data_IF_665943224597
#
_entry.id   IF_665943224597
#
_cell.length_a   1.000
_cell.length_b   1.000
_cell.length_c   1.000
_cell.angle_alpha   90.00
_cell.angle_beta   90.00
_cell.angle_gamma   90.00
#
_symmetry.space_group_name_H-M   'P 1'
#
loop_
_entity.id
_entity.type
_entity.pdbx_description
1 polymer ?
#
# COMPACT_ATOMS: atom_id res chain seq x y z
N UNK A 1 -10.49 15.20 23.37
CA UNK A 1 -10.04 15.34 21.85
C UNK A 1 -8.78 13.98 21.67
N UNK A 2 -9.72 13.24 21.17
CA UNK A 2 -8.33 11.78 20.62
C UNK A 2 -7.35 12.46 20.39
N UNK A 3 -6.15 11.29 20.73
CA UNK A 3 -4.81 12.11 20.20
C UNK A 3 -4.72 11.53 18.84
N UNK A 4 -4.19 12.66 17.79
CA UNK A 4 -4.04 12.14 16.61
C UNK A 4 -2.92 12.54 15.96
N UNK A 5 -2.48 11.63 14.92
CA UNK A 5 -1.07 12.24 14.33
C UNK A 5 -1.27 12.52 13.11
N UNK A 6 -0.89 13.60 12.48
CA UNK A 6 -0.73 13.64 10.92
C UNK A 6 0.30 13.35 9.93
N UNK A 7 -0.18 12.66 9.22
CA UNK A 7 0.45 12.38 7.73
C UNK A 7 0.94 13.42 6.54
N UNK A 8 1.91 13.64 6.18
CA UNK A 8 1.86 14.52 5.28
C UNK A 8 2.03 13.66 3.55
N UNK A 9 1.34 13.57 2.17
CA UNK A 9 1.36 12.91 1.27
C UNK A 9 1.34 13.70 0.10
N UNK A 10 1.22 12.85 -1.19
CA UNK A 10 1.31 13.23 -2.51
C UNK A 10 -0.21 12.62 -2.90
N UNK A 11 -0.98 13.62 -3.67
CA UNK A 11 -2.23 12.86 -4.77
C UNK A 11 -1.71 11.95 -5.94
N UNK A 12 -1.87 10.81 -5.94
CA UNK A 12 -1.20 10.29 -7.60
C UNK A 12 -2.25 9.35 -8.63
N UNK A 13 -2.13 9.54 -9.20
CA UNK A 13 -2.97 9.01 -10.41
C UNK A 13 -3.12 7.61 -9.71
N UNK A 14 -4.42 6.87 -9.96
CA UNK A 14 -4.85 5.42 -9.84
C UNK A 14 -4.47 4.54 -11.15
N UNK A 15 -4.92 3.13 -10.80
CA UNK A 15 -5.48 2.64 -12.27
C UNK A 15 -6.44 1.86 -12.40
N UNK A 16 -7.12 2.33 -11.44
CA UNK A 16 -8.61 1.82 -11.04
C UNK A 16 -9.02 0.61 -10.83
N UNK A 17 -8.26 0.03 -10.61
CA UNK A 17 -8.16 -1.32 -10.18
C UNK A 17 -9.10 -1.58 -8.61
N UNK A 18 -9.01 -0.67 -7.94
CA UNK A 18 -9.91 -0.37 -6.98
C UNK A 18 -11.22 -0.28 -6.78
N UNK A 19 -11.87 0.35 -7.92
CA UNK A 19 -12.97 0.47 -8.41
C UNK A 19 -14.16 -0.62 -8.21
N UNK A 20 -13.85 -1.79 -9.17
CA UNK A 20 -14.61 -2.70 -9.57
C UNK A 20 -14.37 -3.45 -8.12
N UNK A 21 -13.85 -3.69 -7.21
CA UNK A 21 -13.52 -4.14 -5.85
C UNK A 21 -14.40 -3.81 -4.92
N UNK A 22 -14.36 -2.31 -4.07
CA UNK A 22 -15.81 -1.72 -3.95
C UNK A 22 -16.64 -1.79 -4.67
N UNK A 23 -16.96 -2.13 -5.67
CA UNK A 23 -18.56 -1.92 -6.28
C UNK A 23 -19.13 -2.86 -5.86
N UNK A 24 -17.92 -4.25 -6.21
CA UNK A 24 -18.41 -5.69 -5.51
C UNK A 24 -18.77 -6.07 -4.20
N UNK A 25 -18.01 -5.06 -3.12
CA UNK A 25 -18.08 -5.35 -1.86
C UNK A 25 -18.63 -4.10 -1.37
N UNK A 26 -19.90 -3.36 -1.96
CA UNK A 26 -20.34 -1.91 -1.38
C UNK A 26 -21.70 -2.45 0.40
N UNK A 27 -21.87 -3.47 -0.19
CA UNK A 27 -23.41 -3.81 0.61
C UNK A 27 -22.20 -4.45 1.79
N UNK A 28 -21.31 -5.28 1.60
CA UNK A 28 -20.21 -5.50 2.63
C UNK A 28 -19.55 -3.89 3.11
N UNK A 29 -18.99 -3.30 2.71
CA UNK A 29 -18.55 -1.87 2.87
C UNK A 29 -19.36 -1.05 3.87
N UNK A 30 -20.51 -1.05 3.48
CA UNK A 30 -21.83 -0.18 4.39
C UNK A 30 -21.91 -1.01 5.98
N UNK A 31 -21.79 -2.00 5.39
CA UNK A 31 -22.12 -2.90 7.07
C UNK A 31 -20.60 -2.32 8.00
N UNK A 32 -19.75 -2.71 7.54
CA UNK A 32 -18.42 -2.49 7.96
C UNK A 32 -17.93 -0.95 8.31
N UNK A 33 -18.07 -0.11 7.28
CA UNK A 33 -18.12 1.58 7.66
C UNK A 33 -19.24 2.11 8.10
N UNK A 34 -20.82 1.90 8.03
CA UNK A 34 -21.70 2.71 8.66
C UNK A 34 -22.02 3.72 6.83
N UNK A 35 -21.54 3.52 5.98
CA UNK A 35 -21.52 4.70 5.02
C UNK A 35 -21.28 3.70 3.74
N UNK A 36 -22.19 4.77 3.02
CA UNK A 36 -22.19 4.30 1.39
C UNK A 36 -20.96 4.97 0.89
N UNK A 37 -19.86 4.16 0.41
CA UNK A 37 -18.46 4.53 0.60
C UNK A 37 -18.59 4.69 -1.51
N UNK A 38 -18.23 5.75 -2.05
CA UNK A 38 -18.54 6.10 -3.97
C UNK A 38 -17.35 4.96 -4.26
N UNK A 39 -17.50 4.66 -5.42
CA UNK A 39 -16.37 3.50 -6.30
C UNK A 39 -15.22 4.06 -6.25
N UNK A 40 -14.27 3.94 -5.79
CA UNK A 40 -12.65 4.26 -6.35
C UNK A 40 -11.91 4.49 -4.98
N UNK A 41 -10.34 5.01 -5.17
CA UNK A 41 -9.85 5.48 -4.04
C UNK A 41 -9.18 6.40 -4.48
N UNK A 42 -8.86 7.13 -3.55
CA UNK A 42 -7.70 8.37 -3.92
C UNK A 42 -6.17 7.89 -2.90
N UNK A 43 -5.50 7.64 -4.82
CA UNK A 43 -3.91 7.14 -3.81
C UNK A 43 -3.07 8.76 -3.52
N UNK A 44 -2.37 7.83 -2.26
CA UNK A 44 -1.67 9.15 -1.45
C UNK A 44 -0.04 8.10 -1.36
N UNK A 45 0.69 9.00 -1.59
CA UNK A 45 1.94 7.99 -1.24
C UNK A 45 2.36 9.16 -0.33
N UNK A 46 2.56 8.67 1.35
CA UNK A 46 3.19 9.57 2.37
C UNK A 46 4.66 9.79 1.81
N UNK A 47 4.96 11.19 2.50
CA UNK A 47 6.62 11.24 2.90
C UNK A 47 7.09 10.22 4.04
N UNK A 48 6.96 9.84 4.91
CA UNK A 48 7.39 8.97 6.03
C UNK A 48 5.98 7.55 5.96
N UNK A 49 7.20 6.35 6.47
CA UNK A 49 6.46 5.12 6.30
C UNK A 49 4.97 5.30 7.49
N UNK A 50 4.20 4.71 7.24
CA UNK A 50 2.80 4.34 8.34
C UNK A 50 2.79 3.06 8.56
N UNK A 51 2.77 2.58 9.30
CA UNK A 51 2.54 1.18 9.93
C UNK A 51 0.82 1.36 11.07
N UNK A 52 -0.26 0.65 9.96
CA UNK A 52 -1.18 0.89 10.80
C UNK A 52 -1.70 -0.78 11.86
N UNK A 53 -2.04 -0.06 12.89
CA UNK A 53 -2.47 -1.12 13.99
C UNK A 53 -3.26 -2.75 13.29
N UNK A 54 -3.08 -3.40 13.83
CA UNK A 54 -3.24 -5.14 13.51
C UNK A 54 -4.69 -5.18 14.06
N UNK A 55 -4.72 -4.64 15.14
CA UNK A 55 -5.87 -4.65 16.17
C UNK A 55 -7.02 -4.07 16.41
N UNK A 56 -6.91 -2.83 15.62
CA UNK A 56 -7.77 -1.76 15.57
C UNK A 56 -8.67 -1.95 13.86
N UNK A 57 -7.86 -3.08 12.97
CA UNK A 57 -8.23 -3.15 11.56
C UNK A 57 -9.77 -3.19 11.63
N UNK A 58 -10.52 -3.06 10.77
CA UNK A 58 -11.72 -3.78 10.07
C UNK A 58 -11.71 -4.51 8.60
N UNK A 59 -12.28 -5.06 8.54
CA UNK A 59 -11.63 -6.05 7.53
C UNK A 59 -12.94 -6.43 6.52
N UNK A 60 -12.77 -6.68 5.09
CA UNK A 60 -13.73 -6.61 4.24
C UNK A 60 -13.16 -7.69 3.41
N UNK A 61 -13.75 -8.03 2.37
CA UNK A 61 -13.43 -9.16 0.74
C UNK A 61 -13.09 -10.23 1.20
N UNK A 62 -13.62 -10.99 2.10
CA UNK A 62 -13.12 -11.79 2.54
C UNK A 62 -11.78 -11.73 3.42
N UNK A 63 -11.50 -10.88 4.06
CA UNK A 63 -10.57 -10.62 4.65
C UNK A 63 -9.15 -9.81 3.89
N UNK A 64 -9.29 -9.80 2.45
CA UNK A 64 -7.97 -9.28 1.75
C UNK A 64 -8.35 -7.95 1.46
N UNK A 65 -9.37 -7.18 2.26
CA UNK A 65 -9.26 -5.81 2.56
C UNK A 65 -9.16 -5.12 3.93
N UNK A 66 -7.94 -4.22 4.06
CA UNK A 66 -7.80 -3.73 5.14
C UNK A 66 -8.58 -2.06 5.73
N UNK A 67 -9.39 -1.95 6.48
CA UNK A 67 -9.64 -0.16 6.91
C UNK A 67 -8.95 -0.03 8.05
N UNK A 68 -8.83 1.58 8.12
CA UNK A 68 -8.76 1.91 9.21
C UNK A 68 -9.56 3.58 9.00
N UNK A 69 -10.19 4.23 10.31
CA UNK A 69 -10.73 5.61 11.08
C UNK A 69 -9.73 6.38 10.39
N UNK A 70 -10.01 7.67 9.51
CA UNK A 70 -8.99 8.78 10.13
C UNK A 70 -10.11 9.62 9.19
N UNK A 71 -9.12 11.09 9.21
CA UNK A 71 -9.73 12.39 8.47
C UNK A 71 -8.68 12.90 7.30
N UNK A 72 -9.43 13.57 6.36
CA UNK A 72 -8.96 14.05 5.33
C UNK A 72 -8.96 15.63 5.16
N UNK A 73 -8.34 16.80 5.73
CA UNK A 73 -8.77 17.72 5.46
C UNK A 73 -10.69 18.13 6.45
N UNK A 74 -10.20 17.29 7.16
CA UNK A 74 -11.38 17.52 8.07
C UNK A 74 -12.92 17.04 8.03
N UNK A 75 -12.46 16.08 6.82
CA UNK A 75 -13.70 15.09 6.43
C UNK A 75 -13.35 13.72 7.36
N UNK A 76 -14.64 12.68 7.59
CA UNK A 76 -14.17 11.35 7.35
C UNK A 76 -14.11 10.52 6.41
N UNK A 77 -12.79 9.57 6.74
CA UNK A 77 -12.27 8.89 5.73
C UNK A 77 -12.45 7.42 6.52
N UNK A 78 -11.97 6.46 5.37
CA UNK A 78 -10.94 5.74 5.49
C UNK A 78 -9.97 5.31 5.18
N UNK A 79 -8.80 4.93 5.12
CA UNK A 79 -7.84 4.71 5.12
C UNK A 79 -7.97 2.91 5.05
N UNK A 80 -7.81 2.51 3.58
CA UNK A 80 -7.36 1.28 2.55
C UNK A 80 -6.25 0.79 2.17
N UNK A 81 -5.95 -0.32 2.87
CA UNK A 81 -4.59 -0.89 2.39
C UNK A 81 -5.17 -3.06 1.87
N UNK A 82 -4.77 -3.24 0.86
CA UNK A 82 -3.98 -4.42 0.83
C UNK A 82 -3.05 -5.45 1.41
N UNK A 83 -2.89 -7.01 1.52
CA UNK A 83 -2.16 -7.50 1.71
C UNK A 83 -0.60 -7.03 1.36
N UNK A 84 0.25 -6.87 2.08
CA UNK A 84 1.64 -6.56 1.25
C UNK A 84 1.37 -5.01 1.36
N UNK A 85 0.77 -4.26 0.89
CA UNK A 85 0.80 -2.76 0.43
C UNK A 85 1.71 -2.11 1.10
N UNK A 86 2.72 -1.54 0.67
CA UNK A 86 4.06 -0.46 0.75
C UNK A 86 4.08 0.24 1.92
N UNK A 87 4.41 0.58 2.95
CA UNK A 87 4.35 1.47 4.22
C UNK A 87 3.99 2.71 4.01
N UNK A 88 4.05 3.34 3.12
CA UNK A 88 3.70 4.86 2.65
C UNK A 88 3.05 5.07 2.05
N UNK A 89 2.31 3.94 1.01
CA UNK A 89 1.38 3.81 0.19
C UNK A 89 -0.35 3.74 0.86
N UNK A 90 -1.26 4.70 0.87
CA UNK A 90 -2.57 4.58 1.19
C UNK A 90 -3.57 4.79 0.04
N UNK A 91 -4.70 4.44 -0.29
CA UNK A 91 -6.20 4.46 -0.40
C UNK A 91 -6.77 5.04 0.18
N UNK A 92 -6.85 6.05 -0.33
CA UNK A 92 -8.82 6.42 0.73
C UNK A 92 -10.11 6.54 0.17
N UNK A 93 -10.26 5.68 0.71
CA UNK A 93 -12.05 5.73 0.45
C UNK A 93 -12.95 6.58 1.13
N UNK A 94 -14.26 6.83 0.27
CA UNK A 94 -15.20 8.30 1.28
C UNK A 94 -16.47 7.74 0.29
N UNK A 95 -17.55 8.73 1.18
CA UNK A 95 -18.67 8.87 0.72
C UNK A 95 -18.71 9.75 -0.20
N UNK A 96 -17.75 10.21 -0.71
CA UNK A 96 -17.80 11.53 -1.65
C UNK A 96 -16.10 11.27 -2.55
N UNK A 97 -16.26 11.42 -4.03
CA UNK A 97 -15.47 12.12 -4.80
C UNK A 97 -14.37 12.86 -4.26
N UNK A 98 -13.18 12.60 -3.60
CA UNK A 98 -12.19 13.79 -2.71
C UNK A 98 -11.83 14.49 -3.59
N UNK A 99 -11.18 13.83 -5.30
CA UNK A 99 -10.68 15.32 -6.28
C UNK A 99 -11.44 15.56 -6.88
N UNK A 100 -12.63 15.71 -6.65
CA UNK A 100 -14.12 16.27 -7.28
C UNK A 100 -14.16 17.32 -6.17
N UNK A 101 -14.63 17.40 -4.96
CA UNK A 101 -14.68 17.96 -3.67
C UNK A 101 -13.36 18.60 -2.95
N UNK A 102 -12.67 18.55 -2.98
CA UNK A 102 -11.37 19.53 -3.00
C UNK A 102 -10.65 19.94 -3.72
N UNK A 103 -11.10 20.03 -4.97
CA UNK A 103 -10.32 19.78 -6.05
C UNK A 103 -9.12 19.50 -6.74
N UNK A 104 -8.80 18.23 -5.98
CA UNK A 104 -7.58 17.60 -6.05
C UNK A 104 -6.58 17.25 -7.65
N UNK A 105 -5.67 17.19 -7.55
CA UNK A 105 -4.91 17.28 -8.93
C UNK A 105 -3.62 15.98 -8.60
N UNK A 106 -3.15 15.40 -9.45
CA UNK A 106 -2.27 14.42 -9.39
C UNK A 106 -0.80 15.53 -9.18
N UNK A 107 0.13 15.45 -7.80
CA UNK A 107 0.98 16.43 -6.94
C UNK A 107 0.65 16.90 -6.37
N UNK A 108 -0.83 17.04 -6.05
CA UNK A 108 -1.07 17.80 -5.15
C UNK A 108 -1.14 17.39 -3.19
N UNK A 109 0.01 18.44 -2.60
CA UNK A 109 0.14 18.54 -1.28
C UNK A 109 -0.93 17.91 -0.43
N UNK A 110 -1.12 16.34 0.42
CA UNK A 110 -2.32 16.55 0.94
C UNK A 110 -2.05 16.03 2.73
N UNK A 111 -2.93 16.26 3.76
CA UNK A 111 -2.90 16.03 5.06
C UNK A 111 -3.39 14.91 5.35
N UNK A 112 -3.47 13.95 5.98
CA UNK A 112 -4.39 12.96 6.76
C UNK A 112 -3.89 12.91 8.40
N UNK A 113 -5.19 13.05 8.94
CA UNK A 113 -5.07 12.74 10.24
C UNK A 113 -5.39 11.21 10.68
N UNK A 114 -4.65 10.55 11.46
CA UNK A 114 -5.06 9.34 11.99
C UNK A 114 -4.55 9.16 13.73
N UNK A 115 -5.89 8.79 14.27
CA UNK A 115 -5.37 8.61 16.10
C UNK A 115 -4.76 7.59 15.91
N UNK A 116 -4.21 8.11 17.17
CA UNK A 116 -2.68 7.24 17.50
C UNK A 116 -2.78 5.86 17.98
N UNK A 117 -4.60 5.32 18.43
CA UNK A 117 -4.85 3.96 18.39
C UNK A 117 -4.50 2.96 17.59
N UNK A 118 -4.80 3.84 16.32
CA UNK A 118 -4.68 3.23 14.82
C UNK A 118 -3.15 3.04 14.52
N UNK A 119 -2.34 3.18 14.57
CA UNK A 119 -1.43 3.57 14.08
C UNK A 119 -0.01 2.32 15.30
N UNK A 120 0.58 1.66 14.87
CA UNK A 120 1.78 0.81 15.24
C UNK A 120 3.24 1.06 14.76
N UNK A 121 4.12 0.98 15.88
CA UNK A 121 5.55 1.11 15.82
C UNK A 121 6.36 0.41 13.73
N UNK A 122 6.72 1.98 13.55
CA UNK A 122 7.67 1.46 12.26
C UNK A 122 9.18 0.39 12.88
N UNK A 123 8.88 -0.34 13.16
CA UNK A 123 10.69 -0.96 13.72
C UNK A 123 11.80 -0.42 12.88
N UNK A 124 12.93 -0.91 13.36
CA UNK A 124 14.18 -0.27 12.59
C UNK A 124 14.30 -1.03 11.40
N UNK A 125 14.43 -2.07 11.14
CA UNK A 125 13.89 -3.32 9.92
C UNK A 125 13.26 -2.26 8.86
N UNK A 126 11.96 -2.23 9.12
CA UNK A 126 11.14 -1.69 8.56
C UNK A 126 11.58 -0.30 7.82
N UNK A 127 11.95 0.61 8.76
CA UNK A 127 12.41 1.93 8.49
C UNK A 127 13.47 1.90 7.59
N UNK A 128 14.90 0.82 7.75
CA UNK A 128 15.82 1.09 6.72
C UNK A 128 15.09 0.38 5.48
N UNK A 129 14.71 -1.14 5.31
CA UNK A 129 14.29 -1.58 4.39
C UNK A 129 12.94 -0.39 3.54
N UNK A 130 12.57 0.50 4.27
CA UNK A 130 11.64 1.67 3.82
C UNK A 130 12.95 2.48 2.80
N UNK A 131 13.62 3.13 3.69
CA UNK A 131 14.53 4.09 3.22
C UNK A 131 15.36 3.42 1.63
N UNK A 132 15.64 2.08 1.66
CA UNK A 132 16.28 2.06 0.16
C UNK A 132 15.64 1.48 -0.79
N UNK A 133 14.29 1.38 -0.31
CA UNK A 133 13.37 0.92 -1.25
C UNK A 133 13.05 2.06 -2.05
N UNK A 134 12.37 3.11 -1.05
CA UNK A 134 11.44 4.30 -1.20
C UNK A 134 12.22 5.94 -1.27
N UNK A 135 13.16 5.78 -0.25
CA UNK A 135 13.91 7.32 0.07
C UNK A 135 14.22 7.74 -1.90
N UNK A 136 14.01 9.28 -1.82
CA UNK A 136 14.08 9.44 -3.36
C UNK A 136 13.79 9.01 -4.59
N UNK A 137 12.66 7.98 -4.12
CA UNK A 137 12.27 6.72 -5.30
C UNK A 137 10.79 6.76 -5.31
N UNK A 138 9.98 7.53 -4.51
CA UNK A 138 8.18 7.22 -4.74
C UNK A 138 7.89 7.11 -6.19
N UNK A 139 8.33 8.40 -6.49
CA UNK A 139 7.17 8.39 -8.12
C UNK A 139 7.72 6.94 -8.94
N UNK A 140 9.28 6.04 -8.99
CA UNK A 140 9.55 5.45 -10.00
C UNK A 140 8.24 3.97 -10.02
N UNK A 141 7.93 3.69 -8.38
CA UNK A 141 6.99 2.40 -8.22
C UNK A 141 5.15 2.86 -8.95
N UNK A 142 5.39 3.75 -9.13
CA UNK A 142 4.01 4.62 -10.21
C UNK A 142 3.95 4.06 -11.58
N UNK A 143 5.57 4.72 -12.08
CA UNK A 143 6.02 5.01 -13.25
C UNK A 143 6.46 4.10 -13.72
N UNK A 144 7.39 3.26 -13.17
CA UNK A 144 7.88 2.06 -13.81
C UNK A 144 7.44 0.65 -13.15
N UNK A 145 6.69 -0.03 -14.23
CA UNK A 145 6.41 -1.73 -13.42
C UNK A 145 7.47 -2.57 -13.12
N UNK A 146 8.51 -2.35 -13.93
CA UNK A 146 10.38 -3.17 -13.48
C UNK A 146 10.22 -2.91 -12.04
N UNK A 147 10.67 -1.30 -11.48
CA UNK A 147 11.02 -0.95 -10.24
C UNK A 147 9.62 -0.94 -9.15
N UNK A 148 8.33 -1.74 -9.64
CA UNK A 148 7.17 -2.18 -8.64
C UNK A 148 7.26 -3.44 -8.83
N UNK A 149 7.63 -4.27 -9.59
CA UNK A 149 8.05 -5.48 -9.62
C UNK A 149 9.13 -6.25 -8.40
N UNK A 150 10.40 -5.23 -8.73
CA UNK A 150 11.42 -5.42 -7.23
C UNK A 150 11.47 -5.32 -6.07
N UNK A 151 10.75 -3.60 -6.00
CA UNK A 151 10.14 -2.95 -4.75
C UNK A 151 9.34 -3.74 -4.19
N UNK A 152 7.99 -4.27 -4.57
CA UNK A 152 6.93 -5.33 -3.80
C UNK A 152 7.76 -6.30 -2.66
N UNK A 153 8.26 -7.05 -3.91
CA UNK A 153 9.53 -8.87 -3.00
C UNK A 153 10.13 -8.11 -1.44
N UNK A 154 11.16 -6.77 -2.21
CA UNK A 154 11.86 -6.18 -1.12
C UNK A 154 11.09 -5.91 -0.10
N UNK A 155 10.21 -4.83 -0.39
CA UNK A 155 9.15 -4.19 1.06
C UNK A 155 8.55 -5.28 1.80
N UNK A 156 8.15 -6.34 1.20
CA UNK A 156 7.63 -7.52 2.05
C UNK A 156 8.84 -8.35 3.25
N UNK A 157 10.03 -8.19 2.43
CA UNK A 157 11.14 -9.14 3.35
C UNK A 157 11.65 -8.15 4.27
N UNK A 158 11.84 -6.56 3.95
CA UNK A 158 12.58 -5.82 4.75
C UNK A 158 11.52 -5.04 6.02
N UNK A 159 9.78 -5.63 6.01
CA UNK A 159 8.88 -5.70 6.67
C UNK A 159 8.84 -4.17 6.58
N UNK A 160 8.99 -3.55 5.65
CA UNK A 160 8.42 -2.55 4.61
C UNK A 160 7.17 -2.57 4.06
N UNK A 161 6.56 -3.54 4.52
CA UNK A 161 4.74 -3.10 3.91
C UNK A 161 3.94 -3.82 5.27
N UNK A 162 2.66 -3.50 5.05
CA UNK A 162 1.53 -3.45 6.02
C UNK A 162 1.30 -5.29 5.98
N UNK A 163 0.58 -5.22 7.20
CA UNK A 163 0.02 -6.52 7.40
C UNK A 163 0.19 -7.71 6.46
N UNK A 164 1.21 -8.74 6.49
CA UNK A 164 0.76 -9.81 5.83
C UNK A 164 0.24 -10.93 5.82
N UNK A 165 -0.78 -10.86 5.18
CA UNK A 165 -1.91 -12.15 4.66
C UNK A 165 -1.05 -13.22 4.62
N UNK A 166 -2.05 -14.23 4.78
CA UNK A 166 -1.33 -15.84 4.79
C UNK A 166 -1.00 -16.07 3.57
N UNK A 167 -1.36 -15.35 2.52
CA UNK A 167 -0.71 -15.78 0.88
C UNK A 167 1.09 -15.12 0.52
N UNK A 168 1.19 -14.13 1.61
CA UNK A 168 2.26 -13.08 1.19
C UNK A 168 3.50 -13.69 0.90
N UNK A 169 4.03 -15.30 2.26
CA UNK A 169 5.22 -16.17 2.08
C UNK A 169 5.69 -16.63 0.88
N UNK A 170 4.19 -16.91 0.27
CA UNK A 170 4.57 -18.25 -0.49
C UNK A 170 4.69 -17.60 -2.21
N UNK A 171 3.98 -16.33 -1.94
CA UNK A 171 4.55 -15.50 -3.55
C UNK A 171 5.78 -14.83 -3.67
N UNK A 172 5.93 -14.36 -2.52
CA UNK A 172 7.87 -14.06 -2.07
C UNK A 172 8.32 -15.33 -2.18
N UNK A 173 8.30 -16.68 -1.80
CA UNK A 173 9.38 -18.10 -2.29
C UNK A 173 9.24 -18.60 -3.37
N UNK A 174 7.81 -18.12 -4.06
CA UNK A 174 7.55 -18.53 -6.12
C UNK A 174 8.69 -17.03 -6.23
N UNK A 175 8.79 -15.87 -6.43
CA UNK A 175 9.55 -15.22 -6.62
C UNK A 175 11.10 -15.39 -6.44
N UNK A 176 11.41 -15.65 -5.65
CA UNK A 176 13.03 -16.17 -5.50
C UNK A 176 13.02 -17.28 -5.97
N UNK A 177 12.54 -18.31 -6.18
CA UNK A 177 12.40 -19.83 -6.79
C UNK A 177 12.89 -18.95 -8.03
N UNK A 178 12.02 -18.57 -8.98
CA UNK A 178 12.06 -17.92 -10.22
C UNK A 178 13.27 -17.08 -10.23
N UNK A 179 13.92 -16.07 -9.52
CA UNK A 179 15.02 -15.32 -9.69
C UNK A 179 16.48 -16.30 -9.95
N UNK A 180 16.36 -17.46 -8.95
CA UNK A 180 17.60 -18.04 -8.33
C UNK A 180 17.49 -19.50 -9.56
N UNK A 181 16.27 -19.83 -10.48
CA UNK A 181 16.67 -20.64 -11.34
C UNK A 181 17.24 -19.90 -12.29
N UNK A 182 16.63 -19.00 -12.84
CA UNK A 182 16.98 -17.63 -14.16
C UNK A 182 18.50 -17.23 -13.97
N UNK A 183 19.00 -17.38 -12.87
CA UNK A 183 20.18 -17.08 -12.42
C UNK A 183 21.67 -18.51 -12.65
N UNK A 184 20.90 -19.21 -12.27
CA UNK A 184 21.43 -20.96 -12.45
C UNK A 184 21.44 -20.96 -13.62
N UNK A 185 20.35 -21.13 -14.84
CA UNK A 185 20.41 -20.88 -16.00
C UNK A 185 21.53 -20.16 -16.95
N UNK A 186 21.71 -18.84 -16.42
CA UNK A 186 22.64 -17.81 -17.23
C UNK A 186 23.77 -18.73 -16.81
N UNK A 187 24.56 -18.92 -15.62
CA UNK A 187 25.76 -19.41 -15.27
C UNK A 187 25.88 -20.98 -16.11
N UNK A 188 25.16 -21.69 -15.84
CA UNK A 188 25.30 -23.18 -16.74
C UNK A 188 25.56 -22.45 -18.27
N UNK A 189 24.61 -21.83 -19.26
CA UNK A 189 25.35 -21.50 -20.73
C UNK A 189 26.50 -21.31 -20.87
N UNK A 190 27.18 -19.78 -19.73
CA UNK A 190 28.06 -19.24 -19.42
C UNK A 190 29.39 -20.18 -19.56
N UNK A 191 29.29 -21.31 -18.84
CA UNK A 191 30.28 -22.70 -18.85
C UNK A 191 29.83 -23.26 -19.93
N UNK A 192 29.23 -23.62 -20.93
CA UNK A 192 29.23 -24.09 -22.15
C UNK A 192 29.61 -23.91 -22.70
N UNK A 193 29.84 -22.33 -22.99
CA UNK A 193 30.23 -20.97 -24.49
C UNK A 193 31.99 -21.57 -24.03
N UNK A 194 32.25 -21.77 -22.76
CA UNK A 194 33.69 -21.95 -22.64
C UNK A 194 34.67 -23.01 -22.63
N UNK A 195 33.62 -23.89 -22.93
CA UNK A 195 34.20 -25.10 -23.18
C UNK A 195 33.79 -25.87 -24.88
N UNK A 196 33.75 -25.10 -25.44
CA UNK A 196 33.68 -25.15 -26.98
C UNK A 196 34.74 -24.07 -27.40
#
# INVERSE_FOLDING_TARGET
MADSRVFRGTVLPGRNLTSATIERTSNELLGVTGESIVPGSLNIVLDTPLRLSRETKRTFNGGQGFLWPARFNGARVWIYRWPATPLQVVEILSLVHLRTQFGLSDGTRVTIEIERANIASVGALGFLGWMFVWLGRSDLFYRSNRYRRHAMPASVYFKASQCRGNTAREDFLRSVTTIAQRLAGRLLMRRRNRSA
#
